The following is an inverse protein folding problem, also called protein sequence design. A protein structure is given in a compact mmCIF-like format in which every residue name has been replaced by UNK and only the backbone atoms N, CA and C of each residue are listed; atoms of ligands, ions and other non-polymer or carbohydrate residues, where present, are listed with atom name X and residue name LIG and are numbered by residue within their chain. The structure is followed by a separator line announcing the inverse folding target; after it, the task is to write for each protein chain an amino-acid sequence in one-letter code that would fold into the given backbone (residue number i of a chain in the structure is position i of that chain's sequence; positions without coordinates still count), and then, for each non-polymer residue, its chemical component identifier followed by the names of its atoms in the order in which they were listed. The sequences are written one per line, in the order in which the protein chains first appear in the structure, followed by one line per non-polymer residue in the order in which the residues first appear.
data_IF_915289422212
#
_entry.id   IF_915289422212
#
_cell.length_a   1.000
_cell.length_b   1.000
_cell.length_c   1.000
_cell.angle_alpha   90.00
_cell.angle_beta   90.00
_cell.angle_gamma   90.00
#
_symmetry.space_group_name_H-M   'P 1'
#
loop_
_entity.id
_entity.type
_entity.pdbx_description
1 polymer ?
#
# COMPACT_ATOMS: atom_id res chain seq x y z
N UNK A 1 -6.32 4.14 14.26
CA UNK A 1 -5.97 3.97 12.79
C UNK A 1 -6.45 4.66 11.48
N UNK A 2 -5.96 5.62 10.75
CA UNK A 2 -6.91 6.26 9.65
C UNK A 2 -7.23 5.12 8.75
N UNK A 3 -8.73 5.54 8.07
CA UNK A 3 -9.27 5.15 7.27
C UNK A 3 -8.67 5.49 5.71
N UNK A 4 -7.69 4.84 5.36
CA UNK A 4 -7.24 5.05 3.94
C UNK A 4 -7.84 5.18 2.98
N UNK A 5 -8.86 4.26 2.61
CA UNK A 5 -10.01 4.09 1.97
C UNK A 5 -10.58 5.57 1.55
N UNK A 6 -11.25 6.18 2.76
CA UNK A 6 -11.57 7.13 2.71
C UNK A 6 -10.87 8.67 2.98
N UNK A 7 -9.82 8.51 2.59
CA UNK A 7 -9.41 10.06 2.00
C UNK A 7 -9.47 10.37 0.97
N UNK A 8 -9.59 9.56 -0.30
CA UNK A 8 -9.91 10.15 -1.47
C UNK A 8 -11.33 10.92 -1.29
N UNK A 9 -12.58 10.14 -0.62
CA UNK A 9 -13.40 10.84 -0.28
C UNK A 9 -13.41 12.08 0.25
N UNK A 10 -12.60 12.38 1.81
CA UNK A 10 -12.07 13.70 2.25
C UNK A 10 -11.03 14.54 1.62
N UNK A 11 -10.63 14.24 0.13
CA UNK A 11 -9.93 15.26 -0.31
C UNK A 11 -10.40 16.08 -1.93
N UNK A 12 -12.11 15.50 -2.38
CA UNK A 12 -12.45 15.56 -3.16
C UNK A 12 -14.08 15.46 -2.96
N UNK A 13 -14.51 17.26 -3.66
CA UNK A 13 -15.80 17.35 -3.86
C UNK A 13 -16.51 16.88 -5.25
N UNK A 14 -16.96 15.24 -4.98
CA UNK A 14 -17.41 14.93 -5.71
C UNK A 14 -17.85 14.04 -7.08
N UNK A 15 -15.96 13.98 -7.46
CA UNK A 15 -15.46 13.11 -8.41
C UNK A 15 -15.43 11.75 -7.98
N UNK A 16 -15.71 10.52 -9.12
CA UNK A 16 -15.92 9.46 -8.85
C UNK A 16 -14.52 8.97 -8.37
N UNK A 17 -14.31 8.22 -7.49
CA UNK A 17 -12.79 7.49 -6.71
C UNK A 17 -12.99 6.30 -6.09
N UNK A 18 -12.27 4.94 -6.41
CA UNK A 18 -12.56 3.73 -5.49
C UNK A 18 -11.17 3.48 -4.69
N UNK A 19 -11.84 2.68 -3.35
CA UNK A 19 -10.70 2.32 -2.61
C UNK A 19 -11.06 0.65 -2.87
N UNK A 20 -9.94 0.02 -2.87
CA UNK A 20 -9.58 -1.38 -2.50
C UNK A 20 -9.20 -1.60 -1.66
N UNK A 21 -9.15 -2.90 -0.76
CA UNK A 21 -8.58 -3.71 0.36
C UNK A 21 -8.23 -4.82 0.05
N UNK A 22 -6.69 -5.09 -0.01
CA UNK A 22 -6.25 -6.49 -0.04
C UNK A 22 -5.46 -6.77 1.37
N UNK A 23 -5.81 -7.97 1.57
CA UNK A 23 -5.05 -8.67 2.66
C UNK A 23 -4.01 -10.22 2.73
N UNK A 24 -4.74 -10.66 1.48
CA UNK A 24 -3.99 -11.67 1.25
C UNK A 24 -3.66 -11.84 -0.34
N UNK A 25 -2.70 -12.63 -0.68
CA UNK A 25 -2.18 -13.28 -2.27
C UNK A 25 -3.45 -13.06 -3.28
N UNK A 26 -3.95 -13.89 -3.21
CA UNK A 26 -5.48 -14.44 -3.75
C UNK A 26 -6.38 -13.18 -4.43
N UNK A 27 -6.37 -12.17 -2.83
CA UNK A 27 -7.56 -10.93 -3.17
C UNK A 27 -6.19 -9.97 -4.08
N UNK A 28 -5.02 -9.93 -3.75
CA UNK A 28 -4.27 -9.31 -5.10
C UNK A 28 -3.90 -9.94 -6.06
N UNK A 29 -4.16 -10.86 -6.70
CA UNK A 29 -4.08 -11.72 -7.36
C UNK A 29 -5.63 -11.34 -8.64
N UNK A 30 -6.05 -12.00 -7.35
CA UNK A 30 -8.54 -11.31 -7.88
C UNK A 30 -8.33 -9.95 -8.51
N UNK A 31 -7.89 -9.05 -8.25
CA UNK A 31 -7.94 -7.72 -7.73
C UNK A 31 -6.99 -7.10 -8.99
N UNK A 32 -5.71 -7.58 -9.34
CA UNK A 32 -4.75 -7.27 -10.44
C UNK A 32 -6.02 -8.16 -11.95
N UNK A 33 -6.55 -9.23 -11.64
CA UNK A 33 -7.26 -9.22 -13.08
C UNK A 33 -8.53 -8.40 -13.11
N UNK A 34 -9.28 -7.82 -12.33
CA UNK A 34 -10.09 -7.02 -12.57
C UNK A 34 -10.00 -5.85 -13.39
N UNK A 35 -11.10 -5.71 -14.80
CA UNK A 35 -11.00 -5.07 -15.81
C UNK A 35 -11.25 -3.66 -15.33
N UNK A 36 -11.90 -3.20 -14.17
CA UNK A 36 -12.33 -2.09 -13.50
C UNK A 36 -11.21 -1.13 -13.21
N UNK A 37 -10.16 -2.06 -12.29
CA UNK A 37 -9.02 -1.21 -11.90
C UNK A 37 -7.90 -1.18 -12.94
N UNK A 38 -7.68 -1.98 -14.21
CA UNK A 38 -6.74 -2.20 -15.01
C UNK A 38 -7.18 -0.74 -15.96
N UNK A 39 -8.74 -0.38 -16.51
CA UNK A 39 -9.33 0.63 -16.89
C UNK A 39 -8.81 1.93 -16.50
N UNK A 40 -8.53 1.96 -15.08
CA UNK A 40 -8.10 3.14 -14.19
C UNK A 40 -8.63 4.46 -14.45
N UNK A 41 -9.87 4.64 -14.69
CA UNK A 41 -10.94 5.37 -15.61
C UNK A 41 -10.87 6.78 -14.18
N UNK A 42 -10.58 6.18 -12.74
CA UNK A 42 -10.78 7.46 -11.97
C UNK A 42 -9.52 7.43 -10.89
N UNK A 43 -9.41 8.13 -9.69
CA UNK A 43 -8.39 8.25 -8.77
C UNK A 43 -8.71 6.65 -7.77
N UNK A 44 -8.08 5.98 -7.73
CA UNK A 44 -7.69 4.65 -7.00
C UNK A 44 -6.86 4.47 -6.08
N UNK A 45 -7.55 4.25 -4.75
CA UNK A 45 -6.26 3.86 -3.66
C UNK A 45 -6.52 2.21 -3.29
N UNK A 46 -5.44 1.88 -3.09
CA UNK A 46 -5.13 0.35 -2.55
C UNK A 46 -4.76 -0.37 -1.45
N UNK A 47 -5.31 -0.11 -0.40
CA UNK A 47 -4.52 -0.28 0.83
C UNK A 47 -4.26 -1.94 0.81
N UNK A 48 -2.63 -2.15 0.94
CA UNK A 48 -2.16 -3.87 1.34
C UNK A 48 -1.90 -3.55 2.37
N UNK A 49 -2.11 -4.55 3.22
CA UNK A 49 -1.50 -5.28 4.82
C UNK A 49 -0.89 -5.92 4.56
N UNK A 50 0.17 -5.57 5.27
CA UNK A 50 1.44 -6.70 5.48
C UNK A 50 1.60 -6.52 6.76
N UNK A 51 2.25 -7.90 7.07
CA UNK A 51 2.91 -7.63 8.94
C UNK A 51 3.70 -6.70 9.22
N UNK A 52 3.87 -6.09 10.16
CA UNK A 52 4.66 -4.63 10.27
C UNK A 52 5.91 -5.24 10.37
N UNK A 53 6.75 -6.32 10.53
CA UNK A 53 8.14 -6.91 9.96
C UNK A 53 8.35 -7.54 8.70
N UNK A 54 7.42 -7.56 8.23
CA UNK A 54 7.18 -8.06 6.97
C UNK A 54 7.92 -6.80 5.80
N UNK A 55 8.94 -7.19 4.98
CA UNK A 55 10.04 -6.07 4.00
C UNK A 55 11.10 -6.91 3.22
N UNK A 56 11.45 -6.26 2.53
CA UNK A 56 12.34 -6.88 1.86
C UNK A 56 13.74 -7.09 2.29
N UNK A 57 14.52 -8.23 2.39
CA UNK A 57 15.71 -8.35 2.89
C UNK A 57 16.98 -7.61 2.46
N UNK A 58 16.79 -7.12 1.58
CA UNK A 58 17.89 -5.70 1.03
C UNK A 58 17.97 -4.25 2.19
N UNK A 59 16.39 -4.59 2.02
CA UNK A 59 16.19 -3.15 3.44
C UNK A 59 16.14 -3.43 4.79
N UNK A 60 16.71 -4.77 5.27
CA UNK A 60 16.76 -5.40 6.95
C UNK A 60 18.09 -5.47 6.36
N UNK A 61 18.75 -5.49 5.79
CA UNK A 61 20.24 -5.46 5.94
C UNK A 61 21.20 -4.36 5.74
N UNK A 62 20.40 -3.32 5.08
CA UNK A 62 20.63 -1.91 4.85
C UNK A 62 20.09 -1.57 6.06
N UNK A 63 19.37 -1.38 7.25
CA UNK A 63 19.13 -1.17 7.87
C UNK A 63 20.05 -1.32 9.16
N UNK A 64 20.66 -2.82 9.39
CA UNK A 64 21.57 -3.19 10.14
C UNK A 64 22.99 -2.30 10.09
N UNK A 65 23.42 -1.77 8.67
CA UNK A 65 24.24 -1.44 8.28
C UNK A 65 24.47 0.20 8.42
N UNK A 66 23.06 0.79 8.17
CA UNK A 66 23.22 2.08 9.18
C UNK A 66 23.13 2.40 10.31
N UNK A 67 22.61 1.19 10.91
CA UNK A 67 22.45 1.28 12.49
C UNK A 67 24.10 1.36 13.29
N UNK A 68 25.42 0.54 12.51
CA UNK A 68 26.49 0.07 13.31
C UNK A 68 27.37 1.37 12.69
N UNK A 69 26.81 1.84 11.71
CA UNK A 69 27.09 3.24 11.30
C UNK A 69 27.50 4.13 12.31
N UNK A 70 26.11 4.50 12.53
CA UNK A 70 25.39 5.36 13.37
C UNK A 70 25.89 5.27 15.60
N UNK A 71 25.68 4.37 15.50
CA UNK A 71 26.56 4.01 17.23
C UNK A 71 27.86 3.83 17.41
N UNK A 72 28.79 4.11 16.05
CA UNK A 72 30.25 4.47 15.62
C UNK A 72 30.70 6.25 15.50
N UNK A 73 29.62 6.81 15.83
CA UNK A 73 29.20 8.12 15.66
C UNK A 73 29.43 8.27 17.09
#
# INVERSE_FOLDING_TARGET
MWKYGELLDAFEAGYKNKAYQVRTCKEWDDLLREKTLNEASCAQIIEIFLDESDAPEALKALGKMIDQKNAKK
#
